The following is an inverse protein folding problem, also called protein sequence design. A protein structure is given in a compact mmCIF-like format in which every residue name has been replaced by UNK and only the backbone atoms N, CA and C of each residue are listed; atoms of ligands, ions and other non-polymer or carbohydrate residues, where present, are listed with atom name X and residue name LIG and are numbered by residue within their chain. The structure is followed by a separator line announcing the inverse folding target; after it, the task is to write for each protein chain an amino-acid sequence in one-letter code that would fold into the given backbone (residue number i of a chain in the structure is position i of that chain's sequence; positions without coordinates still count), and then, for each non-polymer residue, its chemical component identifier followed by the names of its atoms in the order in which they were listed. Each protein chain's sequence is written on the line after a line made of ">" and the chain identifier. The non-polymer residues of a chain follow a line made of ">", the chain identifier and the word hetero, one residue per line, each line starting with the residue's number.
data_IF_790450539751
#
_entry.id   IF_790450539751
#
_cell.length_a   1.000
_cell.length_b   1.000
_cell.length_c   1.000
_cell.angle_alpha   90.00
_cell.angle_beta   90.00
_cell.angle_gamma   90.00
#
_symmetry.space_group_name_H-M   'P 1'
#
loop_
_entity.id
_entity.type
_entity.pdbx_description
1 polymer ?
#
# COMPACT_ATOMS: atom_id res chain seq x y z
N UNK A 1 -71.19 5.59 22.32
CA UNK A 1 -70.68 6.38 22.63
C UNK A 1 -69.37 6.72 22.69
N UNK A 2 -69.05 8.09 22.78
CA UNK A 2 -67.97 8.59 22.11
C UNK A 2 -66.49 7.90 23.10
N UNK A 3 -65.38 8.39 22.52
CA UNK A 3 -63.60 8.37 23.12
C UNK A 3 -62.70 7.73 22.91
N UNK A 4 -61.80 7.38 22.68
CA UNK A 4 -61.00 8.39 22.18
C UNK A 4 -59.85 8.03 21.41
N UNK A 5 -59.19 8.43 20.17
CA UNK A 5 -58.10 9.09 19.67
C UNK A 5 -56.35 8.31 20.49
N UNK A 6 -55.64 8.35 18.99
CA UNK A 6 -55.13 9.00 18.56
C UNK A 6 -54.26 8.28 17.51
N UNK A 7 -54.36 8.79 16.05
CA UNK A 7 -53.40 7.77 14.70
C UNK A 7 -52.89 9.31 13.80
N UNK A 8 -51.53 8.96 13.75
CA UNK A 8 -51.21 8.89 12.76
C UNK A 8 -50.68 11.07 12.47
N UNK A 9 -49.10 11.28 12.52
CA UNK A 9 -48.70 12.07 11.58
C UNK A 9 -47.58 11.57 10.52
N UNK A 10 -47.96 12.07 9.77
CA UNK A 10 -46.90 11.55 7.83
C UNK A 10 -47.20 12.75 7.12
N UNK A 11 -45.62 13.47 6.97
CA UNK A 11 -45.76 13.97 5.65
C UNK A 11 -44.01 13.74 5.02
N UNK A 12 -43.70 13.89 4.07
CA UNK A 12 -42.88 14.05 3.48
C UNK A 12 -42.39 15.05 2.30
N UNK A 13 -41.44 15.40 2.51
CA UNK A 13 -40.37 15.40 0.94
C UNK A 13 -41.02 16.85 0.33
N UNK A 14 -39.65 17.86 -0.01
CA UNK A 14 -39.32 18.17 -1.24
C UNK A 14 -38.01 19.08 -1.57
N UNK A 15 -37.28 18.65 -2.58
CA UNK A 15 -36.05 19.03 -2.74
C UNK A 15 -35.35 20.02 -3.54
N UNK A 16 -34.67 21.28 -3.76
CA UNK A 16 -33.41 21.45 -5.31
C UNK A 16 -33.42 23.61 -4.88
N UNK A 17 -32.54 23.30 -4.70
CA UNK A 17 -31.16 23.78 -6.33
C UNK A 17 -31.11 25.43 -6.17
N UNK A 18 -29.95 25.92 -5.34
CA UNK A 18 -29.31 27.08 -6.38
C UNK A 18 -29.98 28.10 -6.36
N UNK A 19 -28.99 29.90 -6.26
CA UNK A 19 -28.84 30.60 -6.91
C UNK A 19 -27.86 31.69 -6.32
N UNK A 20 -26.95 31.75 -7.05
CA UNK A 20 -26.12 32.80 -6.98
C UNK A 20 -26.21 34.27 -6.90
N UNK A 21 -25.76 34.80 -6.45
CA UNK A 21 -25.86 36.56 -6.16
C UNK A 21 -24.34 37.42 -6.02
N UNK A 22 -23.31 38.13 -6.99
CA UNK A 22 -23.36 39.21 -7.39
C UNK A 22 -22.87 40.46 -6.50
N UNK A 23 -21.30 39.89 -6.53
CA UNK A 23 -20.66 41.77 -6.42
C UNK A 23 -20.82 43.02 -6.32
N UNK A 24 -20.32 44.08 -5.63
CA UNK A 24 -19.49 44.76 -5.93
C UNK A 24 -19.75 46.44 -4.48
N UNK A 25 -18.17 46.85 -4.24
CA UNK A 25 -18.07 47.72 -3.78
C UNK A 25 -18.45 48.65 -2.83
N UNK A 26 -17.71 49.15 -2.08
CA UNK A 26 -16.73 50.03 -1.45
C UNK A 26 -16.07 50.19 -0.06
N UNK A 27 -14.22 49.84 -0.74
CA UNK A 27 -13.51 51.01 0.38
C UNK A 27 -13.31 50.79 1.86
N UNK A 28 -12.02 50.47 2.83
CA UNK A 28 -10.96 51.54 2.94
C UNK A 28 -10.61 50.36 3.50
N UNK A 29 -8.89 50.64 3.46
CA UNK A 29 -7.40 49.75 4.23
C UNK A 29 -7.07 48.86 4.14
N UNK A 30 -6.08 48.26 3.22
CA UNK A 30 -5.09 47.48 3.42
C UNK A 30 -4.09 47.96 4.46
N UNK A 31 -3.73 46.85 5.49
CA UNK A 31 -2.27 46.61 5.29
C UNK A 31 -1.91 45.06 5.11
N UNK A 32 -1.36 44.56 4.08
CA UNK A 32 -0.93 43.27 3.65
C UNK A 32 -0.30 42.38 5.07
N UNK A 33 -0.47 40.65 4.17
CA UNK A 33 0.82 39.30 5.19
C UNK A 33 0.24 39.50 6.42
N UNK A 34 0.05 37.92 6.41
CA UNK A 34 0.87 36.81 6.33
C UNK A 34 -0.23 35.57 6.71
N UNK A 35 -0.90 35.11 5.33
CA UNK A 35 -1.32 33.67 5.45
C UNK A 35 -0.26 32.64 5.21
N UNK A 36 0.16 32.36 6.47
CA UNK A 36 0.95 31.52 7.04
C UNK A 36 0.15 30.09 7.09
N UNK A 37 0.10 29.26 5.45
CA UNK A 37 -0.53 27.88 5.13
C UNK A 37 0.30 27.52 6.37
N UNK A 38 -0.16 26.00 6.84
CA UNK A 38 0.09 25.07 7.73
C UNK A 38 1.27 24.63 6.39
N UNK A 39 2.55 24.86 6.50
CA UNK A 39 3.41 24.25 5.78
C UNK A 39 3.55 23.00 5.83
N UNK A 40 2.68 22.02 5.38
CA UNK A 40 3.62 20.40 5.24
C UNK A 40 5.44 20.25 6.07
N UNK A 41 4.94 20.23 6.69
CA UNK A 41 6.85 19.46 7.43
C UNK A 41 6.17 18.43 6.91
N UNK A 42 7.56 17.94 5.44
CA UNK A 42 7.90 17.15 4.58
C UNK A 42 8.57 16.63 6.78
N UNK A 43 8.08 15.42 6.89
CA UNK A 43 9.00 14.55 7.69
C UNK A 43 9.87 13.64 7.01
N UNK A 44 11.21 14.17 7.64
CA UNK A 44 12.47 13.49 7.18
C UNK A 44 11.75 11.86 6.73
N UNK A 45 12.23 11.28 6.00
CA UNK A 45 11.06 9.83 5.84
C UNK A 45 12.05 9.10 6.45
N UNK A 46 12.68 8.75 7.71
CA UNK A 46 13.47 7.67 7.87
C UNK A 46 13.30 6.06 7.57
N UNK A 47 14.41 6.06 6.52
CA UNK A 47 14.58 4.74 5.37
C UNK A 47 13.64 3.84 6.10
N UNK A 48 14.19 3.25 7.23
CA UNK A 48 14.29 2.39 8.26
C UNK A 48 13.13 2.07 8.85
N UNK A 49 12.30 3.40 9.28
CA UNK A 49 11.18 3.39 9.78
C UNK A 49 10.18 2.84 8.45
N UNK A 50 10.31 3.29 7.04
CA UNK A 50 9.53 3.06 6.10
C UNK A 50 9.38 1.38 5.83
N UNK A 51 10.94 0.57 5.90
CA UNK A 51 11.04 -0.11 5.76
C UNK A 51 10.19 -1.26 6.92
N UNK A 52 10.11 -1.24 8.10
CA UNK A 52 9.14 -1.86 9.06
C UNK A 52 8.16 -1.61 8.74
N UNK A 53 7.42 -0.30 8.39
CA UNK A 53 6.31 -0.25 8.50
C UNK A 53 5.46 -1.17 7.03
N UNK A 54 6.54 -0.75 5.81
CA UNK A 54 6.02 -2.08 4.97
C UNK A 54 6.20 -2.95 5.09
N UNK A 55 7.16 -3.77 5.79
CA UNK A 55 7.03 -5.30 6.91
C UNK A 55 6.13 -5.83 7.13
N UNK A 56 5.21 -5.04 8.09
CA UNK A 56 4.06 -5.25 9.22
C UNK A 56 3.17 -5.31 7.67
N UNK A 57 2.99 -4.53 7.06
CA UNK A 57 1.63 -4.25 6.26
C UNK A 57 2.21 -5.89 5.35
N UNK A 58 2.91 -6.03 4.78
CA UNK A 58 3.32 -7.43 3.87
C UNK A 58 3.09 -8.87 5.21
N UNK A 59 3.24 -8.86 5.99
CA UNK A 59 3.01 -9.64 7.12
C UNK A 59 1.54 -9.59 7.09
N UNK A 60 0.43 -8.61 7.44
CA UNK A 60 -0.93 -8.62 7.63
C UNK A 60 -1.78 -9.49 6.35
N UNK A 61 -0.66 -8.65 5.40
CA UNK A 61 -1.69 -9.02 3.81
C UNK A 61 -0.93 -10.49 3.57
N UNK A 62 -0.17 -11.01 3.79
CA UNK A 62 0.70 -12.17 2.93
C UNK A 62 0.79 -13.28 3.71
N UNK A 63 1.32 -13.09 4.91
CA UNK A 63 1.41 -14.20 6.10
C UNK A 63 0.24 -15.56 6.19
N UNK A 64 -1.03 -15.06 6.77
CA UNK A 64 -2.02 -15.69 6.45
C UNK A 64 -1.96 -16.96 5.15
N UNK A 65 -2.19 -16.29 4.10
CA UNK A 65 -2.60 -16.93 2.87
C UNK A 65 -1.18 -17.81 2.55
N UNK A 66 -0.23 -17.38 2.72
CA UNK A 66 1.61 -18.20 2.74
C UNK A 66 1.34 -19.39 3.58
N UNK A 67 1.23 -19.00 5.06
CA UNK A 67 1.45 -20.25 5.87
C UNK A 67 0.21 -21.25 5.26
N UNK A 68 -1.18 -20.92 4.66
CA UNK A 68 -1.95 -22.02 4.50
C UNK A 68 -1.01 -22.68 2.72
N UNK A 69 -0.97 -22.30 2.29
CA UNK A 69 -0.46 -22.72 1.01
C UNK A 69 0.74 -23.62 0.99
N UNK A 70 1.73 -22.91 1.84
CA UNK A 70 3.04 -23.38 1.62
C UNK A 70 3.26 -24.36 2.90
N UNK A 71 2.28 -24.45 4.31
CA UNK A 71 2.31 -24.84 5.55
C UNK A 71 3.51 -24.66 5.99
N UNK A 72 4.19 -23.63 5.90
CA UNK A 72 5.53 -23.02 7.07
C UNK A 72 4.72 -22.73 8.07
N UNK A 73 5.27 -22.67 9.30
CA UNK A 73 5.67 -21.34 10.50
C UNK A 73 5.63 -20.22 10.28
N UNK A 74 4.70 -19.82 10.93
CA UNK A 74 4.71 -17.92 11.64
C UNK A 74 6.06 -17.46 11.21
N UNK A 75 6.87 -18.01 11.90
CA UNK A 75 8.01 -17.73 11.78
C UNK A 75 9.13 -18.09 10.29
N UNK A 76 8.99 -18.71 10.34
CA UNK A 76 9.47 -18.80 8.41
C UNK A 76 9.10 -17.88 7.56
N UNK A 77 7.68 -18.02 7.50
CA UNK A 77 7.17 -16.76 6.94
C UNK A 77 7.50 -15.36 7.06
N UNK A 78 7.84 -14.92 8.26
CA UNK A 78 8.19 -13.76 8.52
C UNK A 78 9.57 -13.54 8.17
N UNK A 79 10.37 -14.71 7.43
CA UNK A 79 12.02 -14.63 6.82
C UNK A 79 11.95 -14.12 5.64
N UNK A 80 10.88 -15.43 4.84
CA UNK A 80 10.38 -15.06 3.79
C UNK A 80 10.00 -14.01 2.89
N UNK A 81 9.20 -13.15 3.74
CA UNK A 81 8.46 -11.84 3.90
C UNK A 81 9.51 -10.72 3.87
N UNK A 82 10.54 -10.52 5.04
CA UNK A 82 11.84 -9.98 5.28
C UNK A 82 12.68 -10.02 3.70
N UNK A 83 13.12 -10.99 3.51
CA UNK A 83 13.97 -11.17 2.16
C UNK A 83 13.27 -11.07 1.57
N UNK A 84 12.12 -11.25 0.98
CA UNK A 84 10.99 -10.31 -0.24
C UNK A 84 10.86 -9.37 -0.32
N UNK A 85 10.67 -8.44 0.88
CA UNK A 85 10.67 -6.79 0.65
C UNK A 85 12.17 -6.37 0.61
N UNK A 86 13.67 -6.76 1.41
CA UNK A 86 14.40 -6.46 1.46
C UNK A 86 15.17 -6.56 -0.16
N UNK A 87 14.76 -7.72 -1.26
CA UNK A 87 14.82 -7.57 -2.43
C UNK A 87 14.60 -7.13 -3.25
N UNK A 88 13.47 -6.67 -3.08
CA UNK A 88 12.61 -5.59 -3.45
C UNK A 88 13.06 -3.92 -3.44
N UNK A 89 13.19 -3.42 -2.39
CA UNK A 89 13.90 -2.40 -1.98
C UNK A 89 15.27 -2.41 -2.86
N UNK A 90 16.36 -3.44 -2.97
CA UNK A 90 17.26 -3.85 -3.81
C UNK A 90 17.19 -3.70 -5.01
N UNK A 91 16.61 -4.20 -5.61
CA UNK A 91 16.23 -4.19 -7.18
C UNK A 91 15.56 -2.52 -7.16
N UNK A 92 14.78 -1.93 -6.46
CA UNK A 92 13.95 -0.74 -6.56
C UNK A 92 14.96 0.40 -6.78
N UNK A 93 16.41 0.12 -6.13
CA UNK A 93 17.83 1.22 -6.02
C UNK A 93 18.61 1.10 -7.23
N UNK A 94 18.53 -0.55 -7.37
CA UNK A 94 19.61 -0.70 -8.02
C UNK A 94 20.13 -0.93 -9.58
N UNK A 95 18.15 -0.79 -10.01
CA UNK A 95 18.09 -1.06 -11.12
C UNK A 95 17.67 -0.19 -11.53
N UNK A 96 17.32 1.51 -10.97
CA UNK A 96 16.96 2.38 -11.61
C UNK A 96 17.73 3.34 -12.26
N UNK A 97 18.68 3.29 -12.71
CA UNK A 97 19.48 3.76 -13.74
C UNK A 97 20.35 3.04 -14.29
N UNK A 98 20.01 1.88 -14.56
CA UNK A 98 20.61 0.56 -15.64
C UNK A 98 20.10 0.71 -16.66
N UNK A 99 20.54 0.63 -17.89
CA UNK A 99 20.58 0.10 -18.90
C UNK A 99 19.72 -1.36 -19.38
N UNK A 100 18.90 -1.35 -20.57
CA UNK A 100 18.00 -2.59 -20.56
C UNK A 100 19.04 -3.92 -20.28
N UNK A 101 20.71 -3.79 -20.76
CA UNK A 101 21.59 -5.19 -20.44
C UNK A 101 22.11 -5.38 -19.78
N UNK A 102 22.38 -4.48 -18.90
CA UNK A 102 22.63 -4.11 -17.29
C UNK A 102 21.50 -4.57 -16.40
N UNK A 103 20.87 -4.23 -16.40
CA UNK A 103 19.45 -4.40 -15.59
C UNK A 103 19.31 -5.94 -15.76
N UNK A 104 18.84 -6.32 -17.17
CA UNK A 104 18.86 -7.77 -17.32
C UNK A 104 19.72 -8.99 -16.57
N UNK A 105 21.38 -8.52 -16.42
CA UNK A 105 22.17 -9.19 -15.86
C UNK A 105 22.27 -9.04 -14.34
N UNK A 106 21.81 -7.35 -13.76
CA UNK A 106 21.51 -7.06 -12.34
C UNK A 106 20.43 -8.31 -12.17
N UNK A 107 18.92 -8.09 -12.46
CA UNK A 107 17.90 -8.99 -12.10
C UNK A 107 18.72 -10.44 -12.05
N UNK A 108 19.03 -10.98 -12.86
CA UNK A 108 19.72 -12.35 -12.88
C UNK A 108 20.03 -12.29 -11.32
N UNK A 109 21.91 -11.80 -10.84
CA UNK A 109 22.10 -11.49 -9.89
C UNK A 109 21.14 -11.79 -8.79
N UNK A 110 19.97 -10.47 -8.59
CA UNK A 110 19.86 -10.73 -7.22
C UNK A 110 18.61 -11.78 -7.44
N UNK A 111 18.00 -12.26 -8.37
CA UNK A 111 17.28 -13.62 -8.10
C UNK A 111 18.08 -15.14 -8.01
N UNK A 112 19.72 -14.95 -7.87
CA UNK A 112 20.36 -15.64 -6.91
C UNK A 112 20.29 -15.37 -5.88
N UNK A 113 21.06 -14.08 -5.17
CA UNK A 113 20.95 -13.62 -4.28
C UNK A 113 19.52 -13.89 -3.32
N UNK A 114 18.49 -13.69 -3.67
CA UNK A 114 17.38 -14.19 -3.13
C UNK A 114 16.86 -15.72 -2.83
N UNK A 115 17.52 -16.42 -3.82
CA UNK A 115 17.78 -17.97 -3.55
C UNK A 115 18.61 -18.69 -2.70
N UNK A 116 19.76 -17.84 -2.49
CA UNK A 116 20.56 -17.99 -1.21
C UNK A 116 20.36 -17.46 -0.15
N UNK A 117 19.58 -16.40 0.13
CA UNK A 117 18.78 -16.02 1.18
C UNK A 117 18.16 -17.42 1.83
N UNK A 118 17.03 -17.34 1.03
CA UNK A 118 16.16 -18.84 1.13
C UNK A 118 16.55 -20.14 1.73
N UNK A 119 18.05 -20.24 0.76
CA UNK A 119 18.39 -21.64 1.73
C UNK A 119 18.99 -21.20 3.03
N UNK A 120 18.83 -20.03 3.61
CA UNK A 120 19.38 -20.05 4.96
C UNK A 120 18.50 -20.35 5.81
N UNK A 121 16.77 -20.38 5.18
CA UNK A 121 15.82 -20.66 6.16
C UNK A 121 15.94 -22.02 6.11
N UNK A 122 15.36 -23.02 7.20
CA UNK A 122 15.41 -24.23 6.92
C UNK A 122 13.99 -25.05 6.78
N UNK A 123 14.00 -25.03 5.25
CA UNK A 123 12.92 -24.88 4.36
C UNK A 123 12.90 -26.49 3.51
N UNK A 124 11.85 -27.39 3.71
CA UNK A 124 12.41 -28.67 3.05
C UNK A 124 12.19 -28.16 1.21
N UNK A 125 12.60 -28.77 0.30
CA UNK A 125 12.33 -28.91 -1.30
C UNK A 125 11.03 -28.29 -1.75
N UNK A 126 10.10 -29.11 -0.75
CA UNK A 126 8.89 -29.27 -1.35
C UNK A 126 8.15 -27.68 -0.81
N UNK A 127 8.68 -27.18 0.48
CA UNK A 127 8.20 -26.18 0.65
C UNK A 127 8.62 -24.96 0.14
N UNK A 128 9.91 -25.08 -0.54
CA UNK A 128 10.74 -23.73 -1.71
C UNK A 128 9.62 -23.27 -2.63
N UNK A 129 9.34 -24.85 -3.00
CA UNK A 129 8.90 -24.67 -3.93
C UNK A 129 7.29 -24.44 -4.01
N UNK A 130 6.65 -24.46 -2.80
CA UNK A 130 5.47 -24.16 -2.83
C UNK A 130 5.69 -22.58 -2.47
N UNK A 131 6.88 -22.21 -2.09
CA UNK A 131 6.85 -20.15 -1.61
C UNK A 131 6.77 -19.80 -3.07
N UNK A 132 7.84 -20.73 -4.30
CA UNK A 132 7.91 -20.10 -5.34
C UNK A 132 6.30 -19.91 -6.22
N UNK A 133 5.68 -21.05 -6.27
CA UNK A 133 4.32 -20.88 -6.49
C UNK A 133 3.70 -20.24 -6.32
N UNK A 134 3.76 -19.92 -4.66
CA UNK A 134 2.63 -18.24 -4.15
C UNK A 134 3.05 -17.68 -5.06
N UNK A 135 4.41 -17.19 -4.84
CA UNK A 135 4.83 -15.76 -6.03
C UNK A 135 4.39 -15.82 -7.25
N UNK A 136 4.48 -17.18 -8.22
CA UNK A 136 4.13 -16.82 -9.39
C UNK A 136 2.59 -16.67 -9.60
N UNK A 137 1.84 -17.79 -8.83
CA UNK A 137 0.37 -17.16 -8.67
C UNK A 137 0.17 -15.89 -8.35
N UNK A 138 0.75 -14.83 -7.43
CA UNK A 138 0.45 -13.31 -6.84
C UNK A 138 0.97 -12.83 -8.48
N UNK A 139 1.85 -13.17 -8.76
CA UNK A 139 2.41 -11.90 -10.14
C UNK A 139 1.34 -12.30 -11.51
N UNK A 140 0.79 -13.87 -11.46
CA UNK A 140 0.00 -14.13 -12.43
C UNK A 140 -1.44 -13.20 -12.52
N UNK A 141 -1.68 -13.14 -11.02
CA UNK A 141 -2.87 -12.44 -10.16
C UNK A 141 -2.83 -10.78 -10.57
N UNK A 142 -1.73 -10.01 -10.46
CA UNK A 142 -1.24 -9.11 -10.36
C UNK A 142 -0.36 -8.18 -11.56
N UNK A 143 -0.85 -8.60 -12.53
CA UNK A 143 0.48 -8.22 -13.73
C UNK A 143 0.54 -6.86 -13.42
N UNK A 144 1.97 -6.88 -14.29
CA UNK A 144 2.76 -5.40 -13.54
C UNK A 144 1.71 -4.40 -14.92
N UNK A 145 1.05 -3.33 -14.19
CA UNK A 145 0.18 -2.59 -15.41
C UNK A 145 1.32 -2.14 -16.48
N UNK A 146 0.74 -2.14 -18.08
CA UNK A 146 1.43 -2.13 -19.17
C UNK A 146 1.62 -0.52 -18.91
N UNK A 147 2.99 -0.26 -19.16
CA UNK A 147 3.20 1.41 -19.80
C UNK A 147 3.14 1.30 -21.00
#
# INVERSE_FOLDING_TARGET
>A
MKKLLILTLIAGTFTATAANAQSSQTAMAEPAKESAKPQSTAAAQNPNTDKAAMLEKMKEQFKPGMMAKTGLTAAQVDRVLEINLEMRMTAARELRDLNEADRSARIAELKAEKQKKFSEIPLTADQIKSVDDFYAEFARNNPPKGH
#
